data_IF_365537766757
#
_entry.id   IF_365537766757
#
_cell.length_a   1.000
_cell.length_b   1.000
_cell.length_c   1.000
_cell.angle_alpha   90.00
_cell.angle_beta   90.00
_cell.angle_gamma   90.00
#
_symmetry.space_group_name_H-M   'P 1'
#
loop_
_entity.id
_entity.type
_entity.pdbx_description
1 polymer ?
#
# COMPACT_ATOMS: atom_id res chain seq x y z
N UNK A 1 -36.58 30.67 42.06
CA UNK A 1 -34.86 30.59 42.86
C UNK A 1 -33.81 30.60 41.52
N UNK A 2 -33.26 31.76 41.98
CA UNK A 2 -32.51 32.21 40.47
C UNK A 2 -31.29 31.39 41.60
N UNK A 3 -30.07 31.06 40.99
CA UNK A 3 -29.30 30.27 41.24
C UNK A 3 -27.62 31.48 41.34
N UNK A 4 -26.96 31.15 42.13
CA UNK A 4 -25.99 32.19 42.17
C UNK A 4 -24.59 32.09 40.87
N UNK A 5 -25.13 32.82 40.26
CA UNK A 5 -24.40 32.52 39.08
C UNK A 5 -22.54 31.92 39.10
N UNK A 6 -21.51 32.97 39.95
CA UNK A 6 -20.51 32.05 40.05
C UNK A 6 -20.35 30.48 39.97
N UNK A 7 -21.08 29.83 41.09
CA UNK A 7 -21.60 28.55 41.87
C UNK A 7 -21.95 27.72 40.47
N UNK A 8 -22.52 28.07 39.49
CA UNK A 8 -22.88 27.31 37.90
C UNK A 8 -21.54 27.36 37.27
N UNK A 9 -20.53 28.46 36.79
CA UNK A 9 -19.65 28.33 36.23
C UNK A 9 -18.70 27.09 36.95
N UNK A 10 -18.24 27.49 38.33
CA UNK A 10 -17.90 26.53 38.68
C UNK A 10 -17.79 25.02 38.36
N UNK A 11 -19.27 24.93 38.69
CA UNK A 11 -20.16 23.55 38.32
C UNK A 11 -19.48 22.92 37.09
N UNK A 12 -19.83 24.11 36.30
CA UNK A 12 -19.89 23.63 34.99
C UNK A 12 -18.12 23.70 34.28
N UNK A 13 -17.30 24.07 35.22
CA UNK A 13 -15.90 24.03 34.46
C UNK A 13 -15.40 22.62 35.25
N UNK A 14 -15.75 22.43 36.44
CA UNK A 14 -15.73 21.00 37.19
C UNK A 14 -16.16 19.65 36.31
N UNK A 15 -17.07 20.01 35.69
CA UNK A 15 -18.02 18.99 34.73
C UNK A 15 -16.82 18.61 32.73
N UNK A 16 -16.36 19.89 32.88
CA UNK A 16 -15.67 19.59 32.05
C UNK A 16 -14.30 19.25 31.84
N UNK A 17 -13.76 19.74 33.19
CA UNK A 17 -12.46 18.69 33.52
C UNK A 17 -12.81 17.22 33.78
N UNK A 18 -13.95 16.79 34.46
CA UNK A 18 -14.16 15.36 34.54
C UNK A 18 -14.32 14.51 33.42
N UNK A 19 -14.61 15.44 32.09
CA UNK A 19 -14.52 15.02 31.26
C UNK A 19 -13.65 15.04 30.01
N UNK A 20 -12.91 16.24 30.36
CA UNK A 20 -11.64 16.31 29.21
C UNK A 20 -10.63 15.18 29.67
N UNK A 21 -10.47 14.45 31.04
CA UNK A 21 -9.48 13.48 31.55
C UNK A 21 -9.88 12.39 30.54
N UNK A 22 -10.74 11.72 30.51
CA UNK A 22 -11.19 10.48 30.26
C UNK A 22 -10.91 10.45 28.39
N UNK A 23 -11.76 11.93 27.81
CA UNK A 23 -11.66 12.45 26.54
C UNK A 23 -9.96 12.28 25.92
N UNK A 24 -9.36 12.77 26.88
CA UNK A 24 -8.31 12.97 26.40
C UNK A 24 -6.52 11.90 26.30
N UNK A 25 -6.65 11.06 27.52
CA UNK A 25 -6.85 9.25 27.29
C UNK A 25 -7.18 8.88 26.41
N UNK A 26 -8.75 8.85 25.36
CA UNK A 26 -9.19 8.13 24.79
C UNK A 26 -8.61 8.84 23.13
N UNK A 27 -7.99 10.47 23.15
CA UNK A 27 -7.58 10.87 21.46
C UNK A 27 -6.29 11.02 21.93
N UNK A 28 -6.11 10.55 22.72
CA UNK A 28 -4.48 10.88 23.18
C UNK A 28 -3.05 10.11 22.05
N UNK A 29 -4.01 9.01 21.77
CA UNK A 29 -3.31 8.23 21.32
C UNK A 29 -3.13 8.07 19.73
N UNK A 30 -3.36 9.57 19.13
CA UNK A 30 -2.87 10.04 18.18
C UNK A 30 -1.71 10.63 18.03
N UNK A 31 -0.66 9.34 18.49
CA UNK A 31 0.72 9.23 18.29
C UNK A 31 0.42 9.27 17.27
N UNK A 32 1.17 10.60 16.57
CA UNK A 32 1.87 10.92 15.33
C UNK A 32 2.96 10.13 15.75
N UNK A 33 3.29 9.01 15.16
CA UNK A 33 4.77 7.79 15.50
C UNK A 33 5.68 8.97 14.94
N UNK A 34 6.46 9.94 15.62
CA UNK A 34 7.58 10.13 15.25
C UNK A 34 8.29 8.90 14.85
N UNK A 35 8.76 8.63 13.51
CA UNK A 35 9.36 7.63 13.15
C UNK A 35 10.16 7.64 14.32
N UNK A 36 10.74 6.87 14.83
CA UNK A 36 12.04 6.05 15.39
C UNK A 36 12.74 6.24 14.15
N UNK A 37 14.04 6.78 14.10
CA UNK A 37 14.84 6.45 13.14
C UNK A 37 14.86 4.73 12.86
N UNK A 38 14.07 4.20 11.99
CA UNK A 38 14.01 2.58 11.89
C UNK A 38 15.75 2.57 11.68
N UNK A 39 16.19 1.50 13.12
CA UNK A 39 17.38 0.81 12.70
C UNK A 39 17.50 0.41 11.83
N UNK A 40 17.84 0.44 10.94
CA UNK A 40 18.40 0.29 9.28
C UNK A 40 19.14 -1.12 9.78
N UNK A 41 18.60 -1.99 9.85
CA UNK A 41 18.85 -3.16 9.46
C UNK A 41 19.65 -3.24 8.00
N UNK A 42 20.68 -3.27 7.60
CA UNK A 42 20.98 -3.65 6.33
C UNK A 42 20.10 -4.42 5.67
N UNK A 43 18.81 -4.13 5.68
CA UNK A 43 17.98 -4.14 4.37
C UNK A 43 18.67 -4.29 2.87
N UNK A 44 19.22 -5.61 3.14
CA UNK A 44 20.19 -5.89 1.74
C UNK A 44 19.21 -5.88 0.45
N UNK A 45 19.33 -4.79 0.00
CA UNK A 45 18.09 -3.93 -0.93
C UNK A 45 18.39 -4.46 -2.25
N UNK A 46 17.53 -5.48 -2.52
CA UNK A 46 17.94 -6.35 -4.07
C UNK A 46 17.81 -5.31 -4.83
N UNK A 47 18.46 -5.42 -6.41
CA UNK A 47 17.86 -4.69 -7.56
C UNK A 47 17.35 -5.91 -7.91
N UNK A 48 15.92 -5.54 -8.47
CA UNK A 48 15.04 -6.48 -9.46
C UNK A 48 14.47 -6.12 -10.65
N UNK A 49 14.24 -6.97 -11.69
CA UNK A 49 13.51 -6.87 -12.87
C UNK A 49 12.17 -7.66 -12.00
N UNK A 50 11.27 -6.12 -12.61
CA UNK A 50 10.12 -6.47 -12.80
C UNK A 50 9.47 -6.47 -14.27
N UNK A 51 8.92 -7.55 -14.70
CA UNK A 51 8.26 -7.71 -16.52
C UNK A 51 6.35 -7.84 -16.04
N UNK A 52 5.93 -6.92 -17.04
CA UNK A 52 4.53 -7.40 -17.09
C UNK A 52 4.07 -7.45 -18.47
N UNK A 53 3.76 -8.35 -18.30
CA UNK A 53 2.85 -9.00 -19.83
C UNK A 53 1.34 -8.95 -19.55
N UNK A 54 0.88 -8.51 -21.11
CA UNK A 54 -0.50 -8.70 -20.45
C UNK A 54 -1.05 -8.81 -21.94
N UNK A 55 -1.76 -9.67 -22.28
CA UNK A 55 -2.70 -10.17 -23.30
C UNK A 55 -3.21 -8.90 -24.24
N UNK A 56 -4.57 -8.05 -23.59
CA UNK A 56 -4.47 -7.12 -24.16
C UNK A 56 -4.42 -5.81 -23.16
N UNK A 57 -3.69 -4.89 -24.39
CA UNK A 57 -3.05 -3.36 -23.84
C UNK A 57 -4.19 -2.67 -22.58
N UNK A 58 -4.42 -2.54 -21.57
CA UNK A 58 -4.65 -1.81 -20.09
C UNK A 58 -5.06 -0.53 -20.51
N UNK A 59 -5.85 0.45 -20.12
CA UNK A 59 -5.89 1.91 -20.65
C UNK A 59 -5.04 2.39 -18.99
N UNK A 60 -5.41 2.04 -17.79
CA UNK A 60 -4.68 2.33 -17.09
C UNK A 60 -3.78 1.19 -16.51
N UNK A 61 -2.54 1.41 -16.00
CA UNK A 61 -1.55 0.23 -14.91
C UNK A 61 -0.76 0.56 -14.28
N UNK A 62 -1.10 0.13 -12.84
CA UNK A 62 -0.18 0.84 -12.04
C UNK A 62 0.10 -0.14 -11.09
N UNK A 63 1.56 -0.46 -11.07
CA UNK A 63 2.22 -1.59 -10.34
C UNK A 63 3.15 -0.85 -9.11
N UNK A 64 2.64 -1.15 -7.43
CA UNK A 64 3.27 -0.64 -6.50
C UNK A 64 3.90 -1.87 -5.56
N UNK A 65 4.65 -1.66 -5.53
CA UNK A 65 6.15 -2.18 -4.51
C UNK A 65 6.24 -1.82 -3.22
N UNK A 66 5.80 -2.64 -1.79
CA UNK A 66 6.26 -2.00 -0.84
C UNK A 66 5.52 -0.49 -1.06
N UNK A 67 6.59 0.82 -0.51
CA UNK A 67 5.84 1.75 -0.57
C UNK A 67 6.59 2.64 -1.81
N UNK A 68 6.75 1.79 -2.95
CA UNK A 68 6.96 2.57 -4.39
C UNK A 68 6.15 2.38 -5.43
N UNK A 69 5.72 3.37 -5.84
CA UNK A 69 4.91 3.22 -6.70
C UNK A 69 5.41 3.40 -8.05
N UNK A 70 5.54 2.24 -8.88
CA UNK A 70 6.38 1.75 -10.14
C UNK A 70 5.08 2.22 -10.92
N UNK A 71 4.71 3.47 -11.71
CA UNK A 71 4.08 3.91 -12.47
C UNK A 71 4.68 3.58 -14.08
N UNK A 72 4.34 2.19 -14.73
CA UNK A 72 4.62 1.82 -15.86
C UNK A 72 3.51 2.66 -17.19
N UNK A 73 4.75 3.14 -18.31
CA UNK A 73 3.91 3.88 -19.23
C UNK A 73 3.53 2.33 -20.40
N UNK A 74 2.21 2.30 -20.60
CA UNK A 74 1.63 1.63 -21.21
C UNK A 74 2.28 1.37 -22.81
N UNK A 75 3.31 0.82 -22.56
CA UNK A 75 4.06 0.64 -24.01
C UNK A 75 3.28 -0.48 -24.90
N UNK A 76 4.70 -1.39 -25.24
CA UNK A 76 4.34 -2.80 -26.08
C UNK A 76 4.34 -3.55 -24.74
N UNK A 77 4.23 -4.89 -24.86
CA UNK A 77 4.28 -5.93 -24.17
C UNK A 77 5.05 -6.83 -24.38
N UNK A 78 6.38 -6.82 -23.41
CA UNK A 78 6.52 -6.70 -21.92
C UNK A 78 6.99 -5.90 -21.86
N UNK A 79 6.49 -5.29 -20.89
CA UNK A 79 6.69 -4.08 -20.52
C UNK A 79 7.83 -4.71 -18.66
N UNK A 80 8.99 -3.73 -19.17
CA UNK A 80 10.51 -4.59 -17.87
C UNK A 80 10.15 -2.96 -17.27
N UNK A 81 10.25 -3.10 -15.99
CA UNK A 81 10.86 -2.15 -15.05
C UNK A 81 11.74 -2.34 -13.91
N UNK A 82 12.64 -1.41 -13.88
CA UNK A 82 13.54 -1.50 -12.70
C UNK A 82 13.64 -1.47 -11.12
N UNK A 83 13.18 -2.28 -10.42
CA UNK A 83 12.83 -1.82 -9.00
C UNK A 83 13.53 -1.94 -8.16
N UNK A 84 13.72 -1.42 -6.50
CA UNK A 84 14.73 -2.05 -5.90
C UNK A 84 13.71 -2.64 -4.07
N UNK A 85 14.02 -4.28 -3.80
CA UNK A 85 12.84 -4.94 -3.50
C UNK A 85 13.83 -4.43 -1.27
N UNK A 86 13.02 -4.15 -0.53
CA UNK A 86 13.87 -3.70 0.43
C UNK A 86 14.69 -5.42 1.18
N UNK A 87 13.31 -5.98 1.06
CA UNK A 87 13.76 -7.48 1.64
C UNK A 87 13.14 -8.53 0.77
N UNK A 88 13.58 -9.53 0.23
CA UNK A 88 13.63 -10.90 -0.26
C UNK A 88 12.52 -11.87 0.48
N UNK A 89 13.18 -11.59 1.45
CA UNK A 89 13.22 -13.02 2.65
C UNK A 89 11.96 -13.10 3.10
N UNK A 90 11.64 -11.74 3.45
CA UNK A 90 9.98 -11.73 4.06
C UNK A 90 8.84 -11.54 3.10
N UNK A 91 9.32 -12.51 2.10
CA UNK A 91 7.70 -12.14 0.60
C UNK A 91 7.57 -10.90 0.07
N UNK A 92 7.57 -10.68 -0.84
CA UNK A 92 7.28 -9.26 -1.59
C UNK A 92 6.29 -9.20 -2.22
N UNK A 93 5.02 -7.74 -1.69
CA UNK A 93 3.86 -7.91 -1.76
C UNK A 93 3.98 -7.19 -3.25
N UNK A 94 3.22 -7.21 -4.27
CA UNK A 94 3.19 -6.59 -5.24
C UNK A 94 1.64 -6.39 -5.50
N UNK A 95 1.57 -4.91 -5.65
CA UNK A 95 0.10 -4.39 -5.42
C UNK A 95 -0.33 -3.78 -7.42
N UNK A 96 -1.11 -4.77 -7.60
CA UNK A 96 -1.74 -4.66 -9.51
C UNK A 96 -2.61 -3.99 -9.61
N UNK A 97 -2.64 -2.83 -9.98
CA UNK A 97 -4.39 -2.49 -10.63
C UNK A 97 -4.22 -1.90 -12.01
N UNK A 98 -5.14 -2.34 -12.80
CA UNK A 98 -5.17 -2.24 -14.33
C UNK A 98 -6.66 -2.10 -14.45
N UNK A 99 -7.05 -1.40 -15.32
CA UNK A 99 -8.35 -1.13 -16.42
C UNK A 99 -8.14 -0.78 -17.44
N UNK A 100 -9.14 -1.98 -18.70
CA UNK A 100 -9.09 -1.86 -19.41
C UNK A 100 -10.65 -1.08 -20.38
N UNK A 101 -10.62 -0.69 -21.85
CA UNK A 101 -11.70 -0.18 -21.96
C UNK A 101 -13.15 -0.56 -21.96
N UNK A 102 -14.25 -0.77 -22.26
CA UNK A 102 -15.69 -1.07 -22.16
C UNK A 102 -15.56 -2.47 -23.54
N UNK A 103 -15.60 -3.46 -22.90
CA UNK A 103 -16.61 -4.13 -24.19
C UNK A 103 -14.79 -5.22 -24.54
N UNK A 104 -13.89 -4.62 -23.65
CA UNK A 104 -12.76 -5.48 -23.65
C UNK A 104 -12.91 -7.38 -22.54
N UNK A 105 -12.94 -8.33 -23.77
CA UNK A 105 -12.89 -9.83 -23.10
C UNK A 105 -12.10 -10.35 -21.96
N UNK A 106 -12.03 -11.14 -21.15
CA UNK A 106 -11.47 -11.96 -20.13
C UNK A 106 -10.08 -11.82 -20.46
N UNK A 107 -9.49 -11.16 -19.63
CA UNK A 107 -7.67 -11.13 -20.25
C UNK A 107 -6.95 -11.33 -18.79
N UNK A 108 -5.63 -11.41 -19.70
CA UNK A 108 -4.71 -12.25 -18.38
C UNK A 108 -3.55 -11.08 -18.29
N UNK A 109 -3.16 -10.68 -17.31
CA UNK A 109 -1.98 -9.99 -16.98
C UNK A 109 -0.91 -11.04 -15.89
N UNK A 110 0.05 -11.44 -16.39
CA UNK A 110 1.57 -12.14 -16.13
C UNK A 110 2.39 -11.34 -15.42
N UNK A 111 3.02 -11.12 -14.33
CA UNK A 111 4.06 -10.68 -13.85
C UNK A 111 4.74 -11.38 -13.23
N UNK A 112 6.10 -10.99 -13.79
CA UNK A 112 7.68 -12.07 -13.16
C UNK A 112 8.27 -11.38 -12.64
N UNK A 113 8.60 -11.57 -11.36
CA UNK A 113 10.12 -10.34 -10.64
C UNK A 113 11.11 -11.57 -10.61
N UNK A 114 12.16 -11.03 -10.96
CA UNK A 114 13.49 -11.31 -10.92
C UNK A 114 14.07 -10.57 -10.34
N UNK A 115 14.41 -11.67 -9.00
CA UNK A 115 15.65 -10.18 -7.96
C UNK A 115 16.70 -10.86 -8.14
N UNK A 116 17.83 -9.88 -8.15
CA UNK A 116 19.45 -10.28 -8.45
C UNK A 116 19.25 -11.20 -7.35
N UNK A 117 20.46 -12.25 -7.48
CA UNK A 117 20.82 -13.31 -6.47
C UNK A 117 19.51 -14.57 -6.56
N UNK A 118 18.05 -14.17 -6.83
CA UNK A 118 17.47 -15.05 -6.22
C UNK A 118 16.66 -15.63 -8.27
N UNK A 119 15.78 -16.99 -7.93
CA UNK A 119 15.25 -17.12 -8.90
C UNK A 119 13.93 -16.43 -9.13
N UNK A 120 13.53 -16.39 -10.56
CA UNK A 120 12.65 -15.35 -11.20
C UNK A 120 11.71 -16.25 -11.00
N UNK A 121 10.58 -15.27 -10.74
CA UNK A 121 8.79 -15.70 -10.29
C UNK A 121 7.99 -15.42 -10.93
N UNK A 122 7.02 -16.28 -11.38
CA UNK A 122 6.17 -15.57 -12.27
C UNK A 122 4.45 -16.01 -11.64
N UNK A 123 3.49 -14.94 -12.17
CA UNK A 123 2.42 -15.27 -11.55
C UNK A 123 1.29 -14.79 -12.61
N UNK A 124 0.37 -15.70 -12.83
CA UNK A 124 -0.95 -14.80 -13.44
C UNK A 124 -2.45 -14.34 -13.09
N UNK A 125 -2.77 -13.42 -13.14
CA UNK A 125 -3.67 -12.65 -12.86
C UNK A 125 -4.76 -12.73 -13.99
N UNK A 126 -6.22 -13.21 -13.75
CA UNK A 126 -7.32 -12.73 -14.46
C UNK A 126 -8.33 -12.03 -14.88
N UNK A 127 -8.70 -10.97 -15.30
CA UNK A 127 -9.70 -9.83 -15.39
C UNK A 127 -10.59 -10.50 -15.74
N UNK A 128 -11.94 -10.16 -15.36
CA UNK A 128 -12.84 -10.85 -15.72
C UNK A 128 -14.39 -9.56 -15.85
N UNK A 129 -13.85 -7.99 -15.44
CA UNK A 129 -14.90 -7.50 -15.48
C UNK A 129 -14.39 -5.98 -16.20
N UNK A 130 -13.03 -6.35 -17.18
CA UNK A 130 -12.74 -4.88 -17.60
C UNK A 130 -11.31 -4.05 -16.25
N UNK A 131 -11.80 -4.67 -15.27
CA UNK A 131 -10.64 -4.31 -14.22
C UNK A 131 -9.98 -5.31 -13.38
N UNK A 132 -8.65 -4.96 -12.95
CA UNK A 132 -7.94 -5.95 -11.94
C UNK A 132 -7.12 -5.19 -10.77
N UNK A 133 -7.76 -5.37 -9.76
CA UNK A 133 -6.63 -5.21 -8.53
C UNK A 133 -6.29 -6.22 -7.24
N UNK A 134 -5.26 -6.61 -7.72
CA UNK A 134 -4.84 -8.02 -6.80
C UNK A 134 -4.13 -7.63 -6.13
N UNK A 135 -3.51 -7.99 -4.84
CA UNK A 135 -2.25 -8.07 -4.20
C UNK A 135 -1.27 -9.67 -4.34
N UNK A 136 -0.07 -9.57 -5.31
CA UNK A 136 0.90 -10.70 -5.43
C UNK A 136 1.52 -10.68 -4.82
N UNK A 137 1.86 -11.84 -3.63
CA UNK A 137 2.82 -11.99 -2.66
C UNK A 137 3.93 -13.08 -3.29
N UNK A 138 5.50 -12.97 -4.00
CA UNK A 138 6.27 -13.23 -3.90
C UNK A 138 7.11 -13.82 -2.85
N UNK A 139 7.18 -14.81 -2.71
CA UNK A 139 8.32 -16.02 -1.79
C UNK A 139 9.40 -16.85 -2.32
N UNK A 140 10.49 -16.57 -1.82
CA UNK A 140 11.80 -17.20 -1.91
C UNK A 140 12.06 -18.01 -0.82
N UNK A 141 11.20 -19.40 -0.71
CA UNK A 141 12.19 -20.21 0.23
C UNK A 141 13.39 -20.41 0.20
#
# INVERSE_FOLDING_TARGET
MRGFPPIQIFLLALTFIVLAVPLSHLTGTVSHAKAAPAKVEESTSVKSLLRVRYAHKPTTLSVKIADKELIAEIAGSPIEMQTTLPSVKDGVDVFLSATWADGTPDTSITLELEPDGFASRSETRWSSAGSLDEVITFEWK
#
